data_IF_994954376390
#
_entry.id   IF_994954376390
#
_cell.length_a   1.000
_cell.length_b   1.000
_cell.length_c   1.000
_cell.angle_alpha   90.00
_cell.angle_beta   90.00
_cell.angle_gamma   90.00
#
_symmetry.space_group_name_H-M   'P 1'
#
loop_
_entity.id
_entity.type
_entity.pdbx_description
1 polymer ?
#
# COMPACT_ATOMS: atom_id res chain seq x y z
N UNK A 1 -6.90 -17.75 -27.60
CA UNK A 1 -6.15 -17.40 -26.74
C UNK A 1 -5.77 -16.13 -26.37
N UNK A 2 -6.07 -15.35 -25.19
CA UNK A 2 -6.08 -14.07 -25.18
C UNK A 2 -4.30 -13.34 -25.05
N UNK A 3 -3.65 -12.36 -25.95
CA UNK A 3 -2.21 -12.52 -25.06
C UNK A 3 -2.73 -11.61 -24.02
N UNK A 4 -2.11 -11.94 -22.87
CA UNK A 4 -1.81 -11.16 -21.58
C UNK A 4 -1.49 -9.27 -21.56
N UNK A 5 -0.32 -10.10 -22.35
CA UNK A 5 0.95 -8.71 -22.58
C UNK A 5 0.04 -7.38 -23.29
N UNK A 6 -1.02 -7.90 -24.22
CA UNK A 6 -1.36 -7.01 -24.92
C UNK A 6 -2.73 -6.15 -24.52
N UNK A 7 -3.43 -6.94 -23.41
CA UNK A 7 -4.84 -6.55 -23.02
C UNK A 7 -4.62 -4.88 -22.16
N UNK A 8 -5.50 -4.23 -23.11
CA UNK A 8 -5.35 -2.37 -22.13
C UNK A 8 -6.03 -2.41 -21.26
N UNK A 9 -7.43 -4.01 -20.17
CA UNK A 9 -7.52 -3.50 -19.48
C UNK A 9 -6.61 -4.19 -18.13
N UNK A 10 -6.07 -5.01 -18.69
CA UNK A 10 -5.17 -5.51 -17.68
C UNK A 10 -3.86 -4.42 -17.04
N UNK A 11 -3.31 -3.26 -18.18
CA UNK A 11 -2.68 -2.70 -18.07
C UNK A 11 -2.84 -1.34 -17.58
N UNK A 12 -4.31 -1.36 -17.33
CA UNK A 12 -4.89 -0.25 -16.82
C UNK A 12 -5.40 -0.63 -15.01
N UNK A 13 -5.22 -2.06 -14.93
CA UNK A 13 -5.67 -2.31 -13.57
C UNK A 13 -3.70 -2.22 -13.05
N UNK A 14 -2.89 -3.17 -13.44
CA UNK A 14 -1.57 -3.06 -13.18
C UNK A 14 -1.19 -1.02 -13.01
N UNK A 15 -1.63 -0.19 -13.35
CA UNK A 15 -0.89 1.14 -13.34
C UNK A 15 -2.14 1.61 -12.28
N UNK A 16 -3.46 1.54 -12.22
CA UNK A 16 -4.45 1.59 -10.84
C UNK A 16 -3.43 0.89 -9.58
N UNK A 17 -2.95 -0.37 -9.24
CA UNK A 17 -2.47 -0.97 -8.24
C UNK A 17 -1.39 0.10 -8.04
N UNK A 18 -0.57 -0.18 -9.37
CA UNK A 18 0.56 1.30 -8.84
C UNK A 18 0.94 2.02 -8.17
N UNK A 19 -0.01 3.04 -8.82
CA UNK A 19 -1.29 4.35 -7.99
C UNK A 19 -1.45 4.09 -6.92
N UNK A 20 -2.36 2.71 -6.38
CA UNK A 20 -2.51 2.62 -5.13
C UNK A 20 -1.32 2.57 -4.01
N UNK A 21 -0.59 1.90 -4.85
CA UNK A 21 0.41 1.65 -3.84
C UNK A 21 1.91 2.68 -3.30
N UNK A 22 1.72 4.11 -4.28
CA UNK A 22 2.27 5.36 -4.60
C UNK A 22 1.80 5.98 -3.49
N UNK A 23 0.36 5.95 -3.49
CA UNK A 23 -0.78 6.40 -2.36
C UNK A 23 -0.44 6.23 -0.86
N UNK A 24 0.10 5.25 -0.91
CA UNK A 24 0.98 5.17 0.58
C UNK A 24 2.30 6.39 0.96
N UNK A 25 2.74 6.81 -0.26
CA UNK A 25 3.18 8.45 0.29
C UNK A 25 3.00 9.20 -0.44
N UNK A 26 2.62 10.08 0.06
CA UNK A 26 2.06 11.53 -0.23
C UNK A 26 2.76 12.34 0.63
N UNK A 27 2.75 13.88 -0.36
CA UNK A 27 3.49 15.17 -0.04
C UNK A 27 1.70 15.63 0.03
N UNK A 28 1.07 15.60 0.57
CA UNK A 28 -0.08 16.02 1.12
C UNK A 28 -0.11 15.54 2.67
N UNK A 29 0.75 16.57 3.29
CA UNK A 29 0.69 16.00 4.72
C UNK A 29 -0.37 16.15 5.45
N UNK A 30 -1.40 17.50 5.35
CA UNK A 30 -2.79 17.39 5.49
C UNK A 30 -3.73 16.44 5.71
N UNK A 31 -3.64 15.60 4.78
CA UNK A 31 -4.31 14.45 4.11
C UNK A 31 -4.58 13.38 5.81
N UNK A 32 -3.51 13.38 6.24
CA UNK A 32 -3.41 11.98 7.05
C UNK A 32 -2.58 12.47 8.65
N UNK A 33 -2.36 13.99 8.46
CA UNK A 33 -1.25 14.30 9.68
C UNK A 33 -1.47 15.59 10.01
N UNK A 34 -1.29 15.84 11.41
CA UNK A 34 -1.87 17.21 11.76
C UNK A 34 -0.23 17.81 11.63
N UNK A 35 -0.34 18.96 11.09
CA UNK A 35 0.90 20.10 11.37
C UNK A 35 0.69 21.75 11.83
N UNK A 36 1.33 21.43 12.86
CA UNK A 36 1.15 23.34 13.25
C UNK A 36 2.47 23.98 12.96
N UNK A 37 2.25 25.19 12.46
CA UNK A 37 3.09 26.23 12.38
C UNK A 37 2.70 27.28 13.36
N UNK A 38 4.23 26.85 14.05
CA UNK A 38 4.39 28.41 15.52
C UNK A 38 4.65 29.36 15.18
N UNK A 39 4.51 30.40 15.34
CA UNK A 39 5.71 31.53 15.70
C UNK A 39 5.85 32.34 16.59
N UNK A 40 7.67 32.04 17.29
CA UNK A 40 7.96 32.11 18.34
C UNK A 40 9.14 33.40 17.94
N UNK A 41 8.44 34.60 18.64
CA UNK A 41 9.21 35.35 18.49
C UNK A 41 9.52 35.94 16.66
N UNK A 42 10.77 36.34 16.57
CA UNK A 42 11.03 36.24 15.36
C UNK A 42 11.43 34.80 14.53
N UNK A 43 11.05 33.79 15.13
CA UNK A 43 11.03 32.40 14.28
C UNK A 43 9.78 31.73 14.33
N UNK A 44 9.82 30.66 12.84
CA UNK A 44 8.39 30.24 12.91
C UNK A 44 9.27 28.93 13.01
N UNK A 45 8.12 27.70 14.18
CA UNK A 45 8.70 26.36 14.27
C UNK A 45 7.25 25.43 13.15
N UNK A 46 8.24 24.91 12.68
CA UNK A 46 7.21 23.87 11.95
C UNK A 46 7.25 22.63 12.34
N UNK A 47 6.14 21.83 12.71
CA UNK A 47 6.16 20.47 13.25
C UNK A 47 5.02 19.76 12.77
N UNK A 48 5.34 18.48 12.49
CA UNK A 48 3.88 16.78 11.88
C UNK A 48 3.84 16.30 13.06
N UNK A 49 2.91 16.08 13.58
CA UNK A 49 2.63 15.61 14.57
C UNK A 49 1.95 14.18 13.93
N UNK A 50 2.46 12.99 13.74
CA UNK A 50 1.60 11.16 13.68
C UNK A 50 0.64 11.25 14.37
N UNK A 51 0.48 11.15 15.27
CA UNK A 51 -0.38 11.19 16.25
C UNK A 51 -1.90 11.47 15.96
N UNK A 52 -1.68 12.76 15.33
CA UNK A 52 -3.24 13.61 14.80
C UNK A 52 -4.01 12.62 13.85
N UNK A 53 -3.79 11.92 13.01
CA UNK A 53 -3.98 11.60 11.74
C UNK A 53 -5.35 10.30 11.78
N UNK A 54 -6.35 10.24 10.68
CA UNK A 54 -7.53 9.43 11.03
C UNK A 54 -6.79 8.04 10.65
N UNK A 55 -6.90 7.17 11.16
CA UNK A 55 -6.16 5.80 11.26
C UNK A 55 -6.86 5.00 10.24
N UNK A 56 -8.70 5.07 10.53
CA UNK A 56 -9.12 5.04 9.18
C UNK A 56 -9.05 5.20 7.64
N UNK A 57 -8.38 6.57 7.42
CA UNK A 57 -7.92 7.20 6.35
C UNK A 57 -7.21 6.06 6.21
N UNK A 58 -5.92 5.63 7.04
CA UNK A 58 -4.65 5.20 6.48
C UNK A 58 -5.28 3.30 6.28
N UNK A 59 -5.75 3.42 6.93
CA UNK A 59 -6.40 1.75 6.33
C UNK A 59 -7.00 2.07 5.19
N UNK A 60 -8.05 2.85 4.64
CA UNK A 60 -8.47 3.08 3.99
C UNK A 60 -7.60 3.01 2.29
N UNK A 61 -6.57 3.44 2.79
CA UNK A 61 -5.54 3.81 1.83
C UNK A 61 -4.53 2.50 1.43
N UNK A 62 -4.59 1.76 2.25
CA UNK A 62 -4.12 0.13 2.54
C UNK A 62 -5.07 -0.21 1.74
N UNK A 63 -6.46 -1.04 2.02
CA UNK A 63 -7.25 -2.02 1.47
C UNK A 63 -7.33 -1.32 0.05
N UNK A 64 -7.25 -0.26 -0.40
CA UNK A 64 -7.81 -0.13 -1.50
C UNK A 64 -6.41 -0.24 -2.56
N UNK A 65 -5.30 -0.44 -1.94
CA UNK A 65 -4.16 -0.72 -2.98
C UNK A 65 -4.04 -2.59 -2.51
N UNK A 66 -4.24 -2.84 -1.53
CA UNK A 66 -4.63 -4.64 -1.79
C UNK A 66 -5.52 -4.84 -2.33
N UNK A 67 -6.88 -4.06 -2.45
CA UNK A 67 -7.85 -4.46 -3.37
C UNK A 67 -7.78 -4.24 -5.05
N UNK A 68 -6.44 -3.24 -5.25
CA UNK A 68 -6.07 -3.17 -6.48
C UNK A 68 -5.71 -4.26 -7.19
N UNK A 69 -4.74 -4.54 -6.43
CA UNK A 69 -3.90 -6.11 -6.88
C UNK A 69 -4.63 -7.06 -7.07
N UNK A 70 -6.08 -7.42 -6.02
CA UNK A 70 -7.04 -8.17 -6.05
C UNK A 70 -7.67 -8.17 -7.30
N UNK A 71 -7.97 -7.17 -8.00
CA UNK A 71 -8.99 -6.82 -9.13
C UNK A 71 -8.02 -7.30 -10.30
N UNK A 72 -6.60 -7.03 -10.21
CA UNK A 72 -6.05 -8.02 -11.40
C UNK A 72 -6.11 -9.06 -11.56
N UNK A 73 -6.14 -10.15 -10.27
CA UNK A 73 -6.08 -11.57 -10.13
C UNK A 73 -7.43 -11.77 -10.84
N UNK A 74 -8.59 -11.13 -10.50
CA UNK A 74 -9.92 -11.56 -10.89
C UNK A 74 -9.91 -11.38 -12.26
N UNK A 75 -9.32 -10.22 -13.06
CA UNK A 75 -9.51 -9.99 -14.49
C UNK A 75 -8.57 -10.80 -15.10
N UNK A 76 -7.36 -11.52 -14.73
CA UNK A 76 -6.72 -12.60 -15.24
C UNK A 76 -7.32 -13.97 -14.87
N UNK A 77 -7.95 -14.26 -14.26
CA UNK A 77 -8.98 -15.83 -14.15
C UNK A 77 -10.07 -15.10 -14.78
N UNK A 78 -10.74 -14.10 -15.17
CA UNK A 78 -11.92 -14.20 -16.45
C UNK A 78 -11.32 -14.31 -17.54
N UNK A 79 -10.40 -14.00 -17.99
CA UNK A 79 -9.56 -14.27 -19.26
C UNK A 79 -8.94 -15.75 -19.72
N UNK A 80 -8.37 -16.12 -18.69
CA UNK A 80 -7.92 -17.51 -18.59
C UNK A 80 -8.55 -18.69 -18.92
N UNK A 81 -9.42 -18.76 -17.33
CA UNK A 81 -10.40 -19.62 -17.66
C UNK A 81 -9.79 -21.02 -17.32
N UNK A 82 -8.85 -21.01 -17.34
CA UNK A 82 -8.02 -22.74 -16.98
C UNK A 82 -7.71 -23.45 -15.99
N UNK A 83 -7.59 -22.60 -14.96
CA UNK A 83 -7.50 -22.75 -13.90
C UNK A 83 -5.48 -22.67 -13.34
N UNK A 84 -5.15 -22.61 -14.39
CA UNK A 84 -3.31 -21.87 -14.05
C UNK A 84 -3.29 -20.75 -13.34
N UNK A 85 -4.16 -19.77 -13.11
CA UNK A 85 -3.97 -18.53 -12.47
C UNK A 85 -3.90 -18.60 -10.81
N UNK A 86 -5.06 -20.07 -10.55
CA UNK A 86 -5.39 -20.31 -8.55
C UNK A 86 -4.43 -21.32 -8.67
N UNK A 87 -3.50 -21.82 -9.34
CA UNK A 87 -2.53 -22.66 -9.07
C UNK A 87 -1.27 -21.46 -9.20
N UNK A 88 -1.14 -20.59 -9.64
CA UNK A 88 -0.03 -19.83 -9.69
C UNK A 88 -0.10 -19.11 -8.41
N UNK A 89 -1.03 -18.01 -7.96
CA UNK A 89 -1.49 -17.68 -6.84
C UNK A 89 -1.69 -18.23 -5.43
N UNK A 90 -2.14 -19.59 -5.27
CA UNK A 90 -1.43 -20.50 -4.15
C UNK A 90 -0.41 -20.83 -4.29
N UNK A 91 0.76 -20.58 -5.02
CA UNK A 91 2.45 -20.93 -4.96
C UNK A 91 3.13 -19.99 -4.67
N UNK A 92 2.36 -19.01 -4.45
CA UNK A 92 2.98 -17.52 -4.29
C UNK A 92 2.56 -17.21 -2.97
N UNK A 93 3.11 -16.96 -1.62
CA UNK A 93 2.83 -16.63 -0.11
C UNK A 93 2.29 -15.30 -0.43
N UNK A 94 3.11 -14.18 -0.80
CA UNK A 94 2.43 -12.93 -1.08
C UNK A 94 1.36 -12.73 -1.38
N UNK A 95 0.46 -13.53 -3.03
CA UNK A 95 -0.16 -13.47 -3.41
C UNK A 95 -1.48 -13.80 -2.79
N UNK A 96 -1.31 -15.32 -1.98
CA UNK A 96 -2.07 -15.53 -1.22
C UNK A 96 -2.85 -14.80 0.20
N UNK A 97 -1.43 -14.03 0.73
CA UNK A 97 -2.11 -13.02 1.58
C UNK A 97 -2.85 -12.07 1.29
N UNK A 98 -1.97 -11.35 -0.07
CA UNK A 98 -3.48 -10.57 -0.40
C UNK A 98 -4.74 -10.68 -0.77
N UNK A 99 -4.89 -11.88 -1.69
CA UNK A 99 -5.66 -12.49 -1.72
C UNK A 99 -6.97 -13.02 -0.41
N UNK A 100 -6.21 -13.25 1.16
CA UNK A 100 -6.83 -13.37 2.09
C UNK A 100 -7.74 -11.95 2.61
N UNK A 101 -6.37 -11.25 2.74
CA UNK A 101 -6.47 -9.98 3.37
C UNK A 101 -7.94 -9.38 2.44
N UNK A 102 -7.52 -9.48 1.08
CA UNK A 102 -8.70 -8.87 0.32
C UNK A 102 -10.45 -9.61 0.13
N UNK A 103 -10.32 -10.62 0.78
CA UNK A 103 -11.70 -11.32 0.85
C UNK A 103 -11.72 -11.05 2.29
N UNK A 104 -11.11 -10.57 3.45
CA UNK A 104 -11.16 -10.31 4.56
C UNK A 104 -11.79 -8.93 4.78
N UNK A 105 -11.95 -8.10 3.82
CA UNK A 105 -12.37 -6.92 3.54
C UNK A 105 -13.95 -6.88 2.81
N UNK A 106 -13.41 -7.58 1.74
CA UNK A 106 -15.09 -7.68 1.31
C UNK A 106 -15.95 -8.89 1.90
N UNK A 107 -15.79 -9.56 2.67
CA UNK A 107 -16.83 -10.54 3.28
C UNK A 107 -16.53 -10.92 4.63
N UNK A 108 -15.70 -9.92 5.48
CA UNK A 108 -15.49 -10.12 6.77
C UNK A 108 -14.40 -11.13 7.30
N UNK A 109 -14.00 -10.92 8.79
CA UNK A 109 -13.37 -11.70 9.57
C UNK A 109 -14.61 -12.40 10.42
N UNK A 110 -13.61 -14.11 10.43
CA UNK A 110 -12.69 -14.76 9.87
C UNK A 110 -12.78 -14.93 8.78
N UNK A 111 -11.88 -15.21 7.74
CA UNK A 111 -12.52 -16.48 6.40
C UNK A 111 -12.98 -17.71 6.83
N UNK A 112 -13.56 -18.20 6.30
CA UNK A 112 -14.09 -19.67 6.26
C UNK A 112 -12.70 -20.37 5.85
N UNK A 113 -12.44 -19.99 4.95
CA UNK A 113 -11.56 -21.01 3.85
C UNK A 113 -10.32 -19.83 3.97
N UNK A 114 -9.23 -19.47 4.96
CA UNK A 114 -7.78 -18.49 4.47
C UNK A 114 -7.16 -19.69 3.24
N UNK A 115 -6.74 -19.08 2.32
CA UNK A 115 -5.59 -19.65 1.48
C UNK A 115 -4.28 -19.95 2.34
N UNK A 116 -3.63 -19.22 3.22
CA UNK A 116 -2.34 -19.32 3.65
C UNK A 116 -2.17 -20.21 5.34
N UNK A 117 -3.63 -20.58 5.36
CA UNK A 117 -3.43 -21.38 6.86
C UNK A 117 -3.34 -20.14 7.86
N UNK A 118 -3.16 -18.93 7.76
CA UNK A 118 -2.94 -17.92 8.76
C UNK A 118 -4.52 -17.61 8.75
N UNK A 119 -4.32 -16.46 9.64
CA UNK A 119 -5.32 -15.31 9.89
C UNK A 119 -4.96 -14.14 9.65
N UNK A 120 -3.99 -13.62 8.86
CA UNK A 120 -3.84 -12.40 8.27
C UNK A 120 -4.77 -11.08 8.39
N UNK A 121 -4.13 -9.83 9.36
CA UNK A 121 -5.01 -8.58 9.85
C UNK A 121 -3.74 -7.61 9.67
N UNK A 122 -4.34 -6.75 9.50
CA UNK A 122 -3.11 -5.80 9.24
C UNK A 122 -3.13 -5.34 10.32
N UNK A 123 -1.39 -4.71 11.02
CA UNK A 123 -1.35 -4.17 12.20
C UNK A 123 -0.31 -3.21 12.08
N UNK A 124 -0.06 -2.55 13.06
CA UNK A 124 0.74 -1.69 13.28
C UNK A 124 0.98 -0.57 12.52
N UNK A 125 -0.02 0.11 12.03
CA UNK A 125 -0.25 1.17 10.72
C UNK A 125 0.15 2.31 11.30
N UNK A 126 1.59 2.91 10.94
CA UNK A 126 2.10 4.17 11.40
C UNK A 126 2.66 4.76 9.95
N UNK A 127 2.95 6.35 10.51
CA UNK A 127 3.35 7.54 9.63
C UNK A 127 4.39 7.66 9.91
N UNK A 128 5.29 7.88 8.76
CA UNK A 128 6.65 8.52 8.91
C UNK A 128 7.08 9.52 7.92
N UNK A 129 8.10 10.34 8.09
CA UNK A 129 9.03 10.91 6.71
C UNK A 129 9.73 9.57 6.20
N UNK A 130 9.81 9.94 5.14
CA UNK A 130 10.57 8.71 3.74
C UNK A 130 10.75 9.89 2.58
N UNK A 131 12.41 9.76 2.70
CA UNK A 131 12.28 9.75 1.32
C UNK A 131 11.70 9.67 -0.13
N UNK A 132 11.37 9.98 -1.15
CA UNK A 132 10.48 9.94 -2.54
C UNK A 132 11.23 10.70 -3.68
N UNK A 133 11.10 9.89 -4.73
CA UNK A 133 11.73 9.80 -5.81
C UNK A 133 11.41 11.37 -6.60
N UNK A 134 10.36 12.49 -6.25
CA UNK A 134 10.29 14.16 -6.38
C UNK A 134 9.30 14.72 -6.00
N UNK A 135 9.20 15.76 -6.16
CA UNK A 135 8.31 16.77 -5.52
C UNK A 135 8.04 17.17 -4.35
N UNK A 136 8.12 16.88 -3.37
CA UNK A 136 8.25 16.38 -2.05
C UNK A 136 8.50 17.93 -1.58
N UNK A 137 8.56 18.91 -0.61
CA UNK A 137 9.27 19.48 -0.06
C UNK A 137 8.90 19.97 0.86
N UNK A 138 9.84 19.63 2.25
CA UNK A 138 9.51 19.85 3.52
C UNK A 138 10.41 21.10 4.14
N UNK A 139 9.13 22.13 4.43
CA UNK A 139 10.50 23.37 5.04
C UNK A 139 10.18 23.76 6.56
N UNK A 140 11.59 23.54 6.76
CA UNK A 140 11.75 23.12 8.50
C UNK A 140 12.86 24.67 8.36
N UNK A 141 12.82 25.22 9.85
CA UNK A 141 13.68 26.04 9.61
C UNK A 141 13.63 27.21 11.50
N UNK A 142 14.14 28.18 11.55
CA UNK A 142 13.59 29.31 12.76
C UNK A 142 13.63 30.74 12.59
N UNK A 143 13.22 30.96 11.21
CA UNK A 143 12.83 32.07 10.42
C UNK A 143 11.66 32.26 8.85
N UNK A 144 10.97 32.81 8.35
CA UNK A 144 10.85 32.17 7.12
C UNK A 144 11.02 32.95 5.61
N UNK A 145 12.43 33.16 6.50
CA UNK A 145 13.63 34.26 4.95
C UNK A 145 14.80 32.85 5.32
N UNK A 146 14.88 32.57 6.35
CA UNK A 146 15.83 30.91 6.42
C UNK A 146 15.49 29.74 6.75
N UNK A 147 14.22 29.57 6.22
CA UNK A 147 13.86 28.56 6.13
C UNK A 147 14.67 27.28 4.95
N UNK A 148 15.46 26.56 5.74
CA UNK A 148 15.85 25.03 5.53
C UNK A 148 14.91 24.10 4.43
N UNK A 149 14.78 23.89 3.27
CA UNK A 149 14.51 23.29 2.52
C UNK A 149 14.73 21.49 2.64
N UNK A 150 14.37 20.54 3.00
CA UNK A 150 14.09 18.65 2.38
C UNK A 150 13.21 18.69 1.15
N UNK A 151 14.06 18.87 0.35
CA UNK A 151 13.52 18.42 -1.19
C UNK A 151 13.37 16.36 -1.24
N UNK A 152 12.48 16.33 -1.74
CA UNK A 152 12.38 14.58 -2.03
C UNK A 152 11.91 14.05 -0.91
N UNK A 153 10.63 14.48 0.01
CA UNK A 153 10.75 13.90 1.05
C UNK A 153 8.45 13.56 1.19
N UNK A 154 8.32 12.44 1.78
CA UNK A 154 6.81 12.44 1.97
C UNK A 154 6.63 11.71 3.22
N UNK A 155 5.34 11.64 3.36
CA UNK A 155 4.75 11.09 4.40
C UNK A 155 4.63 9.58 3.94
N UNK A 156 5.00 8.48 4.40
CA UNK A 156 4.87 6.71 4.27
C UNK A 156 4.18 6.51 4.87
N UNK A 157 2.82 5.62 4.69
CA UNK A 157 2.23 5.00 5.73
C UNK A 157 2.97 3.90 5.88
N UNK A 158 2.92 2.90 6.59
CA UNK A 158 3.67 1.63 6.85
C UNK A 158 2.57 0.86 7.22
N UNK A 159 3.04 -0.57 7.33
CA UNK A 159 2.12 -1.35 7.70
C UNK A 159 2.20 -2.50 8.21
N UNK A 160 2.17 -3.14 8.92
CA UNK A 160 2.72 -5.17 8.85
C UNK A 160 1.34 -6.13 8.92
N UNK A 161 1.26 -7.45 8.14
CA UNK A 161 0.66 -8.22 8.35
C UNK A 161 0.82 -9.11 9.17
N UNK A 162 0.06 -9.53 9.91
CA UNK A 162 0.28 -10.15 11.10
C UNK A 162 -0.79 -11.65 11.42
N UNK A 163 -0.29 -12.24 12.06
CA UNK A 163 -0.97 -14.04 11.93
C UNK A 163 -2.06 -13.31 13.19
N UNK A 164 -3.48 -13.59 13.44
CA UNK A 164 -3.94 -13.07 14.59
C UNK A 164 -4.19 -13.66 15.70
N UNK A 165 -3.94 -14.88 15.07
CA UNK A 165 -4.13 -16.13 16.17
C UNK A 165 -2.82 -15.91 16.98
N UNK A 166 -1.81 -15.83 16.35
CA UNK A 166 0.05 -16.14 16.85
C UNK A 166 0.60 -14.78 17.35
N UNK A 167 0.01 -13.68 16.77
CA UNK A 167 1.16 -12.54 16.60
C UNK A 167 2.16 -12.53 15.73
N UNK A 168 2.36 -13.34 15.03
CA UNK A 168 3.64 -13.64 14.73
C UNK A 168 3.48 -12.35 13.03
N UNK A 169 4.60 -11.59 12.83
CA UNK A 169 4.89 -11.05 11.45
C UNK A 169 4.56 -11.94 10.08
N UNK A 170 3.89 -11.99 9.50
CA UNK A 170 3.93 -12.87 7.94
C UNK A 170 4.17 -11.98 6.66
N UNK A 171 4.59 -10.62 6.93
CA UNK A 171 5.15 -9.57 6.04
C UNK A 171 5.06 -8.24 6.25
N UNK A 172 6.18 -7.46 5.79
CA UNK A 172 5.98 -6.17 5.92
C UNK A 172 5.25 -6.14 4.66
N UNK A 173 4.08 -4.57 4.89
CA UNK A 173 3.25 -4.51 3.96
C UNK A 173 3.71 -3.87 2.60
N UNK A 174 4.95 -3.27 2.85
CA UNK A 174 5.50 -2.23 1.33
C UNK A 174 6.20 -3.53 0.63
N UNK A 175 7.03 -4.05 1.44
CA UNK A 175 7.49 -5.50 0.58
C UNK A 175 6.34 -6.81 0.21
N UNK A 176 5.19 -6.57 1.28
CA UNK A 176 3.87 -7.80 0.48
C UNK A 176 3.35 -6.95 -1.30
N UNK A 177 3.09 -5.92 -1.16
CA UNK A 177 2.85 -5.01 -2.36
C UNK A 177 3.25 -4.98 -3.09
N UNK A 178 4.72 -5.25 -3.05
CA UNK A 178 5.39 -4.76 -4.09
C UNK A 178 5.48 -6.20 -4.85
N UNK A 179 6.35 -7.26 -4.33
CA UNK A 179 6.44 -8.40 -4.58
C UNK A 179 5.36 -9.00 -5.07
N UNK A 180 4.04 -8.67 -4.40
CA UNK A 180 2.95 -9.40 -5.37
C UNK A 180 2.84 -8.77 -6.73
N UNK A 181 2.75 -7.34 -6.55
CA UNK A 181 2.49 -6.63 -7.80
C UNK A 181 3.41 -7.58 -8.92
N UNK A 182 4.68 -7.48 -8.32
CA UNK A 182 5.70 -7.91 -9.40
C UNK A 182 5.89 -9.64 -9.88
N UNK A 183 5.36 -10.42 -9.10
CA UNK A 183 5.02 -11.86 -9.27
C UNK A 183 3.90 -11.52 -10.65
N UNK A 184 2.29 -10.67 -9.92
CA UNK A 184 1.81 -10.74 -11.40
C UNK A 184 2.18 -10.10 -12.81
N UNK A 185 2.87 -9.05 -12.53
CA UNK A 185 3.98 -8.49 -13.56
C UNK A 185 4.90 -9.97 -14.51
N UNK A 186 5.12 -10.55 -13.93
CA UNK A 186 6.30 -11.95 -14.28
C UNK A 186 5.19 -12.71 -14.91
N UNK A 187 4.09 -12.95 -14.47
CA UNK A 187 2.91 -14.15 -14.82
C UNK A 187 3.00 -13.67 -16.18
N UNK A 188 1.87 -12.18 -16.14
CA UNK A 188 0.98 -11.70 -17.07
C UNK A 188 3.07 -11.82 -18.28
N UNK A 189 4.09 -11.32 -18.02
CA UNK A 189 5.07 -11.24 -19.02
C UNK A 189 5.65 -12.73 -19.87
N UNK A 190 5.30 -13.91 -19.16
CA UNK A 190 5.51 -14.83 -19.34
C UNK A 190 4.46 -15.93 -20.30
N UNK A 191 3.11 -15.56 -20.08
CA UNK A 191 2.13 -15.79 -20.81
C UNK A 191 1.49 -15.05 -22.28
#
# INVERSE_FOLDING_TARGET
MVNLKTNKRLKTLIEKAKSGIDALYTTEISKFEEHTLEKKGDSFAYSISFEGGSEHLKYNVIINAIGAIGKIKEHIRDIEQNGDVETFINKSKELSLIMDLWNIDKHGYPLKQPRTQHYPIIDSIRSGLSGYREGGIIKYGNDEDNLATAKNMAIKISFNIVDKNTGKVLSDGDALLKSALEQIQDYISTK
#
